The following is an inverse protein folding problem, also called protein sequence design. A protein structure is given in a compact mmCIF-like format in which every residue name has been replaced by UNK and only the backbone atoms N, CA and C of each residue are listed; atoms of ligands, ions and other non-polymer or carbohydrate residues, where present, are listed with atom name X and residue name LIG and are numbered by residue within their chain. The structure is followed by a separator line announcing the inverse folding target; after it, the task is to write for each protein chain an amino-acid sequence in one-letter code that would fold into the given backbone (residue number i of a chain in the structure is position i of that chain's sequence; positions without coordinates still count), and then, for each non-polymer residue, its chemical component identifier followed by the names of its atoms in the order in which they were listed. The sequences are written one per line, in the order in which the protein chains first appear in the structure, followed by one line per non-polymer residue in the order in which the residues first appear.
data_IF_305260071922
#
_entry.id   IF_305260071922
#
_cell.length_a   1.000
_cell.length_b   1.000
_cell.length_c   1.000
_cell.angle_alpha   90.00
_cell.angle_beta   90.00
_cell.angle_gamma   90.00
#
_symmetry.space_group_name_H-M   'P 1'
#
loop_
_entity.id
_entity.type
_entity.pdbx_description
1 polymer ?
#
# COMPACT_ATOMS: atom_id res chain seq x y z
N UNK A 1 25.18 8.99 14.26
CA UNK A 1 24.03 7.79 13.83
C UNK A 1 22.49 7.70 14.87
N UNK A 2 22.08 8.54 14.69
CA UNK A 2 21.11 8.45 16.37
C UNK A 2 20.03 8.70 15.90
N UNK A 3 19.37 9.10 15.12
CA UNK A 3 17.56 8.67 14.66
C UNK A 3 17.14 7.84 13.54
N UNK A 4 16.59 6.58 13.64
CA UNK A 4 15.89 5.91 12.78
C UNK A 4 16.48 4.50 12.40
N UNK A 5 17.43 4.33 12.50
CA UNK A 5 17.97 3.25 11.72
C UNK A 5 18.15 1.56 12.38
N UNK A 6 18.26 2.00 13.73
CA UNK A 6 18.30 0.35 14.76
C UNK A 6 16.90 -0.30 14.41
N UNK A 7 15.83 -0.23 13.63
CA UNK A 7 14.55 -0.75 13.55
C UNK A 7 14.30 -0.50 12.42
N UNK A 8 14.42 0.08 11.35
CA UNK A 8 13.66 0.52 9.92
C UNK A 8 14.40 -0.93 9.27
N UNK A 9 12.97 -1.19 8.30
CA UNK A 9 12.63 -2.13 7.29
C UNK A 9 13.53 -2.24 6.28
N UNK A 10 14.37 -1.67 6.32
CA UNK A 10 15.46 -0.82 5.37
C UNK A 10 16.65 -1.55 5.60
N UNK A 11 16.90 -2.27 6.62
CA UNK A 11 18.24 -3.15 7.03
C UNK A 11 18.14 -4.37 6.78
N UNK A 12 16.75 -5.09 6.12
CA UNK A 12 16.90 -6.27 5.10
C UNK A 12 16.89 -5.95 3.96
N UNK A 13 17.17 -4.79 3.29
CA UNK A 13 17.38 -4.69 1.96
C UNK A 13 18.93 -4.34 1.84
N UNK A 14 19.31 -4.67 0.42
CA UNK A 14 20.98 -4.32 0.23
C UNK A 14 20.75 -2.87 -0.13
N UNK A 15 22.31 -2.24 -0.84
CA UNK A 15 22.53 -1.09 -1.55
C UNK A 15 22.31 -1.17 -2.66
N UNK A 16 21.91 -2.24 -3.39
CA UNK A 16 22.11 -2.65 -4.72
C UNK A 16 21.29 -1.67 -5.82
N UNK A 17 21.43 -0.65 -6.54
CA UNK A 17 20.37 -0.38 -7.48
C UNK A 17 21.07 -0.32 -8.61
N UNK A 18 19.84 -0.04 -9.29
CA UNK A 18 19.71 -0.02 -10.71
C UNK A 18 21.19 0.94 -11.22
N UNK A 19 21.71 0.71 -12.33
CA UNK A 19 22.73 0.93 -12.84
C UNK A 19 22.88 2.50 -13.47
N UNK A 20 21.36 2.82 -14.20
CA UNK A 20 21.12 3.92 -14.99
C UNK A 20 20.27 4.91 -14.39
N UNK A 21 19.42 4.90 -13.17
CA UNK A 21 18.55 5.65 -12.43
C UNK A 21 18.86 5.69 -10.75
N UNK A 22 19.81 4.53 -10.46
CA UNK A 22 20.52 4.91 -9.06
C UNK A 22 19.46 4.11 -8.05
N UNK A 23 18.21 3.36 -8.64
CA UNK A 23 16.86 2.78 -7.60
C UNK A 23 17.29 1.89 -7.16
N UNK A 24 17.28 1.73 -5.63
CA UNK A 24 17.51 0.33 -5.18
C UNK A 24 16.46 -0.70 -4.63
N UNK A 25 17.17 -1.35 -4.95
CA UNK A 25 16.02 -3.13 -5.10
C UNK A 25 15.23 -2.99 -3.84
N UNK A 26 14.22 -2.17 -3.38
CA UNK A 26 13.54 -2.39 -1.95
C UNK A 26 12.76 -3.42 -2.34
N UNK A 27 11.93 -4.17 -3.67
CA UNK A 27 10.80 -4.51 -4.22
C UNK A 27 10.85 -6.24 -3.76
N UNK A 28 12.60 -6.13 -3.77
CA UNK A 28 13.25 -7.72 -3.96
C UNK A 28 14.02 -7.96 -3.47
N UNK A 29 14.17 -8.65 -2.19
CA UNK A 29 14.64 -9.50 -1.31
C UNK A 29 14.62 -10.43 -0.83
N UNK A 30 15.38 -11.50 -0.89
CA UNK A 30 15.38 -12.66 0.12
C UNK A 30 15.36 -12.52 1.46
N UNK A 31 14.38 -13.30 2.48
CA UNK A 31 14.45 -13.48 3.47
C UNK A 31 14.42 -14.28 4.14
N UNK A 32 14.82 -14.91 5.55
CA UNK A 32 14.01 -16.10 6.10
C UNK A 32 13.03 -15.54 7.19
N UNK A 33 11.99 -16.10 7.06
CA UNK A 33 10.82 -15.56 8.16
C UNK A 33 10.92 -17.01 9.26
N UNK A 34 10.68 -16.38 10.68
CA UNK A 34 10.66 -17.28 11.36
C UNK A 34 9.10 -16.96 12.55
N UNK A 35 8.60 -17.69 13.17
CA UNK A 35 7.63 -17.80 13.58
C UNK A 35 7.85 -17.44 14.81
N UNK A 36 7.39 -16.29 15.39
CA UNK A 36 7.28 -16.22 16.67
C UNK A 36 6.34 -16.73 17.81
N UNK A 37 5.07 -16.28 17.47
CA UNK A 37 4.01 -16.81 17.93
C UNK A 37 3.05 -16.83 16.78
N UNK A 38 2.15 -17.82 17.15
CA UNK A 38 1.10 -18.25 16.10
C UNK A 38 -0.23 -17.77 16.25
N UNK A 39 -0.33 -16.91 17.77
CA UNK A 39 -1.50 -16.17 17.67
C UNK A 39 -0.94 -15.11 18.70
N UNK A 40 -1.01 -13.86 18.69
CA UNK A 40 -0.57 -12.88 20.08
C UNK A 40 -1.63 -11.22 19.62
N UNK A 41 -1.28 -10.50 19.95
CA UNK A 41 -2.10 -9.38 20.47
C UNK A 41 -1.96 -8.89 18.93
N UNK A 42 -3.22 -8.03 18.35
CA UNK A 42 -3.16 -7.30 17.01
C UNK A 42 -2.28 -6.01 16.74
N UNK A 43 -1.12 -6.18 16.20
CA UNK A 43 -0.30 -5.76 15.25
C UNK A 43 -1.09 -4.08 15.00
N UNK A 44 -2.50 -4.75 14.75
CA UNK A 44 -3.27 -3.11 14.59
C UNK A 44 -3.58 -2.23 15.85
N UNK A 45 -3.29 -0.86 15.90
CA UNK A 45 -3.72 0.39 17.17
C UNK A 45 -5.72 -0.37 16.97
N UNK A 46 -6.44 -0.58 18.03
CA UNK A 46 -7.73 -0.55 18.07
C UNK A 46 -8.34 0.48 17.63
N UNK A 47 -8.09 1.85 17.15
CA UNK A 47 -8.48 2.50 16.56
C UNK A 47 -8.84 2.68 15.18
N UNK A 48 -7.75 1.55 14.29
CA UNK A 48 -7.81 1.07 13.04
C UNK A 48 -9.14 0.92 12.48
N UNK A 49 -9.18 1.29 11.40
CA UNK A 49 -10.71 1.21 10.34
C UNK A 49 -10.83 -0.15 10.05
N UNK A 50 -10.30 -0.97 10.45
CA UNK A 50 -10.10 -2.39 10.42
C UNK A 50 -10.46 -4.06 11.46
N UNK A 51 -10.38 -2.77 12.63
CA UNK A 51 -10.08 -3.51 13.79
C UNK A 51 -11.49 -3.30 14.35
N UNK A 52 -12.77 -4.17 14.50
CA UNK A 52 -14.20 -3.87 15.45
C UNK A 52 -15.19 -3.02 14.76
N UNK A 53 -14.91 -2.29 13.28
CA UNK A 53 -15.93 -1.77 12.74
C UNK A 53 -16.78 -2.54 11.81
N UNK A 54 -18.20 -2.03 12.24
CA UNK A 54 -18.99 -2.79 10.82
C UNK A 54 -18.54 -2.22 9.33
N UNK A 55 -18.46 -3.33 8.59
CA UNK A 55 -18.01 -2.99 7.15
C UNK A 55 -19.00 -2.67 6.48
N UNK A 56 -18.91 -1.06 5.61
CA UNK A 56 -19.88 -1.14 4.53
C UNK A 56 -19.36 -1.84 3.14
N UNK A 57 -19.33 -2.55 3.01
CA UNK A 57 -18.48 -3.16 1.74
C UNK A 57 -19.19 -2.35 0.41
N UNK A 58 -18.39 -1.90 -0.85
CA UNK A 58 -19.50 -1.16 -1.77
C UNK A 58 -19.50 -2.90 -2.83
N UNK A 59 -20.74 -2.90 -3.09
CA UNK A 59 -21.12 -4.15 -3.89
C UNK A 59 -21.29 -3.34 -5.41
N UNK A 60 -19.64 -4.35 -5.85
CA UNK A 60 -18.92 -4.37 -7.43
C UNK A 60 -18.19 -2.47 -7.46
N UNK A 61 -17.69 -2.79 -8.42
CA UNK A 61 -17.94 -1.35 -9.01
C UNK A 61 -19.23 -0.34 -9.80
N UNK A 62 -19.57 0.38 -9.25
CA UNK A 62 -20.84 1.42 -9.34
C UNK A 62 -20.20 2.29 -10.30
N UNK A 63 -20.08 1.98 -11.46
CA UNK A 63 -19.83 2.66 -12.86
C UNK A 63 -20.81 3.19 -12.84
N UNK A 64 -22.06 3.16 -13.32
CA UNK A 64 -23.49 4.11 -13.14
C UNK A 64 -23.03 5.24 -12.05
N UNK A 65 -23.05 5.68 -11.04
CA UNK A 65 -22.80 6.44 -10.20
C UNK A 65 -21.89 7.51 -10.38
N UNK A 66 -20.41 6.58 -11.27
CA UNK A 66 -19.57 7.39 -11.91
C UNK A 66 -19.73 8.43 -12.65
N UNK A 67 -21.06 7.93 -13.29
CA UNK A 67 -21.30 8.56 -14.95
C UNK A 67 -21.98 9.58 -14.77
N UNK A 68 -23.41 9.57 -13.62
CA UNK A 68 -24.20 9.97 -12.92
C UNK A 68 -24.17 11.30 -12.46
N UNK A 69 -22.18 11.27 -12.06
CA UNK A 69 -21.62 12.43 -11.45
C UNK A 69 -21.27 13.87 -12.10
N UNK A 70 -22.15 15.00 -11.93
CA UNK A 70 -22.51 16.09 -12.64
C UNK A 70 -20.51 17.03 -12.71
N UNK A 71 -19.85 16.46 -12.42
CA UNK A 71 -18.49 16.58 -12.86
C UNK A 71 -17.90 15.54 -13.48
N UNK A 72 -18.42 14.76 -14.02
CA UNK A 72 -17.95 13.60 -14.58
C UNK A 72 -18.07 14.16 -16.01
N UNK A 73 -16.71 13.58 -17.06
CA UNK A 73 -16.41 13.55 -18.59
C UNK A 73 -16.15 12.99 -19.02
N UNK A 74 -16.34 12.19 -19.93
CA UNK A 74 -15.73 11.23 -20.72
C UNK A 74 -14.57 11.20 -21.29
N UNK A 75 -14.23 10.35 -21.00
CA UNK A 75 -11.94 10.91 -21.47
C UNK A 75 -12.78 10.69 -23.02
N UNK A 76 -13.04 9.96 -23.61
CA UNK A 76 -13.66 9.94 -25.12
C UNK A 76 -13.64 11.46 -25.76
N UNK A 77 -14.79 12.20 -24.96
CA UNK A 77 -15.17 13.37 -25.20
C UNK A 77 -14.05 14.52 -24.80
N UNK A 78 -12.85 14.36 -24.75
CA UNK A 78 -11.69 15.26 -24.60
C UNK A 78 -10.70 15.15 -25.58
N UNK A 79 -10.78 14.29 -26.33
CA UNK A 79 -9.69 13.77 -27.16
C UNK A 79 -10.27 14.63 -28.77
N UNK A 80 -11.25 14.70 -28.50
CA UNK A 80 -12.09 15.35 -29.90
C UNK A 80 -11.91 17.26 -30.17
N UNK A 81 -11.54 17.53 -29.34
CA UNK A 81 -11.53 19.35 -29.45
C UNK A 81 -10.29 19.64 -29.72
#
# INVERSE_FOLDING_TARGET
MENGDLGAINLLTNSDVDQYTDTPSYKRTSCRLEVITKRGKSPLNPNNFRVNKKRHPQYSVQVQKKWERPDYVFPGNQVDK
#
